data_IF_697555634001
#
_entry.id   IF_697555634001
#
_cell.length_a   1.000
_cell.length_b   1.000
_cell.length_c   1.000
_cell.angle_alpha   90.00
_cell.angle_beta   90.00
_cell.angle_gamma   90.00
#
_symmetry.space_group_name_H-M   'P 1'
#
loop_
_entity.id
_entity.type
_entity.pdbx_description
1 polymer ?
#
# COMPACT_ATOMS: atom_id res chain seq x y z
N UNK A 1 19.49 18.54 -13.85
CA UNK A 1 17.94 17.94 -13.49
C UNK A 1 17.39 17.53 -15.09
N UNK A 2 17.79 16.50 -15.27
CA UNK A 2 17.64 15.63 -16.85
C UNK A 2 15.78 15.47 -16.75
N UNK A 3 15.43 16.42 -17.63
CA UNK A 3 13.78 15.70 -17.93
C UNK A 3 14.00 14.68 -18.49
N UNK A 4 13.19 13.48 -18.30
CA UNK A 4 13.30 12.32 -19.53
C UNK A 4 12.18 12.60 -20.22
N UNK A 5 12.57 12.67 -21.38
CA UNK A 5 11.68 13.32 -22.72
C UNK A 5 10.20 12.55 -22.74
N UNK A 6 10.96 10.98 -22.77
CA UNK A 6 9.80 9.73 -22.82
C UNK A 6 8.50 9.80 -22.26
N UNK A 7 8.76 10.41 -21.16
CA UNK A 7 7.46 10.51 -19.89
C UNK A 7 6.25 11.37 -20.38
N UNK A 8 6.81 12.81 -21.37
CA UNK A 8 5.93 13.60 -21.85
C UNK A 8 5.04 13.13 -23.34
N UNK A 9 5.65 12.33 -23.68
CA UNK A 9 5.46 11.56 -25.25
C UNK A 9 4.26 10.61 -25.27
N UNK A 10 4.39 10.29 -23.99
CA UNK A 10 3.24 8.93 -23.94
C UNK A 10 1.78 9.72 -23.28
N UNK A 11 1.86 10.55 -22.46
CA UNK A 11 0.55 11.17 -22.40
C UNK A 11 -0.40 11.46 -23.24
N UNK A 12 1.27 12.13 -24.02
CA UNK A 12 0.45 13.02 -25.33
C UNK A 12 -0.59 11.62 -26.01
N UNK A 13 -0.29 10.66 -26.15
CA UNK A 13 -1.05 9.62 -27.12
C UNK A 13 -2.20 9.31 -26.10
N UNK A 14 -2.20 9.49 -24.47
CA UNK A 14 -3.34 9.28 -24.04
C UNK A 14 -4.14 10.36 -24.23
N UNK A 15 -4.12 11.47 -24.12
CA UNK A 15 -4.95 13.13 -24.34
C UNK A 15 -5.42 13.06 -26.12
N UNK A 16 -4.74 12.73 -26.79
CA UNK A 16 -5.27 12.08 -27.93
C UNK A 16 -6.58 11.15 -28.09
N UNK A 17 -6.49 9.91 -27.65
CA UNK A 17 -7.18 9.14 -26.99
C UNK A 17 -8.57 9.05 -26.21
N UNK A 18 -8.38 10.22 -25.36
CA UNK A 18 -9.40 10.62 -24.33
C UNK A 18 -10.30 12.34 -24.63
N UNK A 19 -9.24 12.70 -25.46
CA UNK A 19 -9.90 13.89 -25.73
C UNK A 19 -8.81 14.62 -24.78
N UNK A 20 -8.55 16.01 -24.81
CA UNK A 20 -7.70 16.90 -24.24
C UNK A 20 -8.34 17.20 -22.73
N UNK A 21 -9.83 16.98 -22.28
CA UNK A 21 -10.03 17.54 -20.98
C UNK A 21 -9.89 16.41 -20.11
N UNK A 22 -10.23 15.19 -20.90
CA UNK A 22 -10.59 14.14 -19.77
C UNK A 22 -8.58 13.26 -19.84
N UNK A 23 -8.14 13.21 -20.84
CA UNK A 23 -6.83 13.11 -21.03
C UNK A 23 -5.95 13.75 -19.61
N UNK A 24 -6.30 15.22 -19.95
CA UNK A 24 -5.44 16.08 -18.72
C UNK A 24 -6.16 15.73 -17.41
N UNK A 25 -7.08 15.58 -17.20
CA UNK A 25 -8.02 15.21 -16.05
C UNK A 25 -6.60 13.35 -15.47
N UNK A 26 -6.62 12.55 -16.30
CA UNK A 26 -6.03 11.36 -16.11
C UNK A 26 -4.75 11.84 -15.75
N UNK A 27 -3.91 12.79 -16.34
CA UNK A 27 -2.83 12.72 -16.50
C UNK A 27 -2.51 13.84 -14.89
N UNK A 28 -3.63 14.55 -14.80
CA UNK A 28 -3.77 15.23 -13.31
C UNK A 28 -3.54 14.12 -12.10
N UNK A 29 -4.49 12.87 -12.11
CA UNK A 29 -4.36 12.17 -11.55
C UNK A 29 -3.40 11.34 -11.22
N UNK A 30 -2.51 10.64 -12.04
CA UNK A 30 -1.04 10.22 -12.56
C UNK A 30 -0.13 11.19 -11.47
N UNK A 31 -0.34 12.14 -11.89
CA UNK A 31 0.92 13.29 -11.23
C UNK A 31 0.38 13.42 -9.94
N UNK A 32 -0.70 13.48 -8.90
CA UNK A 32 -1.12 13.71 -7.75
C UNK A 32 -0.75 12.32 -6.99
N UNK A 33 -0.07 11.61 -7.41
CA UNK A 33 0.25 9.82 -7.14
C UNK A 33 1.15 10.20 -6.64
N UNK A 34 2.52 11.14 -7.10
CA UNK A 34 3.34 11.34 -6.31
C UNK A 34 3.91 11.69 -5.05
N UNK A 35 2.42 12.61 -4.79
CA UNK A 35 2.49 13.16 -3.23
C UNK A 35 2.80 12.33 -2.48
N UNK A 36 2.63 11.07 -2.79
CA UNK A 36 2.15 9.76 -1.97
C UNK A 36 3.27 8.85 -1.63
N UNK A 37 4.50 8.72 -2.94
CA UNK A 37 4.62 7.52 -3.31
C UNK A 37 5.69 8.43 -4.75
N UNK A 38 6.80 7.65 -4.39
CA UNK A 38 8.61 8.19 -4.94
C UNK A 38 8.12 7.86 -6.51
N UNK A 39 8.86 9.39 -7.12
CA UNK A 39 8.85 9.18 -8.48
C UNK A 39 9.20 8.14 -9.04
N UNK A 40 10.16 7.32 -8.79
CA UNK A 40 10.82 5.83 -9.40
C UNK A 40 9.60 5.22 -9.77
N UNK A 41 8.96 5.04 -8.56
CA UNK A 41 7.38 3.64 -8.69
C UNK A 41 6.34 3.93 -9.15
N UNK A 42 6.27 5.42 -9.66
CA UNK A 42 5.16 6.15 -10.29
C UNK A 42 6.03 5.91 -12.02
N UNK A 43 6.97 5.95 -12.22
CA UNK A 43 7.75 5.86 -13.66
C UNK A 43 7.66 4.41 -14.30
N UNK A 44 7.61 3.06 -12.92
CA UNK A 44 7.68 1.95 -13.29
C UNK A 44 6.21 1.09 -13.24
N UNK A 45 4.96 1.95 -12.44
CA UNK A 45 3.92 1.92 -12.74
C UNK A 45 3.07 2.27 -14.06
N UNK A 46 3.61 3.65 -14.76
CA UNK A 46 3.25 4.22 -15.95
C UNK A 46 3.65 3.37 -17.11
N UNK A 47 4.83 2.86 -16.63
CA UNK A 47 5.76 1.61 -18.01
C UNK A 47 4.95 0.62 -17.80
N UNK A 48 4.39 0.07 -16.70
CA UNK A 48 3.41 -1.59 -16.90
C UNK A 48 2.33 -1.42 -17.20
N UNK A 49 1.69 -0.27 -16.63
CA UNK A 49 -0.04 0.55 -17.24
C UNK A 49 0.24 -0.06 -18.45
N UNK A 50 1.14 0.88 -19.40
CA UNK A 50 1.09 1.40 -20.72
C UNK A 50 1.42 -0.43 -21.50
N UNK A 51 2.32 -1.22 -21.30
CA UNK A 51 2.81 -2.40 -21.80
C UNK A 51 1.52 -3.43 -21.44
N UNK A 52 0.71 -2.75 -20.56
CA UNK A 52 -0.95 -3.48 -20.80
C UNK A 52 -2.07 -3.00 -21.63
N UNK A 53 -1.68 -1.57 -22.07
CA UNK A 53 -2.19 -1.13 -23.63
C UNK A 53 -3.29 -0.13 -22.73
N UNK A 54 -3.20 0.08 -21.05
CA UNK A 54 -4.12 0.71 -20.21
C UNK A 54 -3.36 2.25 -20.21
N UNK A 55 -4.41 3.19 -20.07
CA UNK A 55 -4.10 4.84 -19.74
C UNK A 55 -4.95 4.70 -18.64
N UNK A 56 -5.39 4.38 -17.49
CA UNK A 56 -6.13 3.84 -16.37
C UNK A 56 -5.19 4.52 -15.18
N UNK A 57 -5.79 5.73 -14.59
CA UNK A 57 -4.88 6.34 -13.43
C UNK A 57 -4.64 5.42 -12.11
N UNK A 58 -5.93 4.07 -12.01
CA UNK A 58 -6.15 3.24 -11.06
C UNK A 58 -4.86 2.25 -11.38
N UNK A 59 -4.85 1.91 -12.46
CA UNK A 59 -3.75 0.51 -12.74
C UNK A 59 -2.57 1.24 -12.90
N UNK A 60 -2.20 2.27 -13.27
CA UNK A 60 -0.67 3.07 -12.83
C UNK A 60 -0.57 3.04 -10.88
N UNK A 61 -1.41 3.19 -10.43
CA UNK A 61 -1.32 3.27 -8.47
C UNK A 61 -1.25 1.82 -8.40
N UNK A 62 -1.82 0.60 -8.80
CA UNK A 62 -2.06 0.00 -8.76
C UNK A 62 -0.13 -1.22 -8.91
N UNK A 63 -0.02 -0.99 -10.15
CA UNK A 63 1.68 -1.33 -10.66
C UNK A 63 2.61 -0.69 -9.47
N UNK A 64 2.35 0.85 -9.80
CA UNK A 64 3.52 1.68 -8.59
C UNK A 64 3.71 0.80 -6.74
N UNK A 65 2.53 1.05 -6.64
CA UNK A 65 1.88 0.02 -5.07
C UNK A 65 3.13 -0.78 -5.58
N UNK A 66 2.71 -1.82 -6.13
CA UNK A 66 3.62 -3.34 -6.67
C UNK A 66 5.09 -3.17 -6.89
N UNK A 67 5.59 -1.82 -7.48
CA UNK A 67 6.90 -2.17 -7.54
C UNK A 67 7.69 -1.54 -6.65
N UNK A 68 7.06 -0.25 -5.73
CA UNK A 68 7.45 -0.14 -4.09
C UNK A 68 7.57 -0.76 -3.56
N UNK A 69 6.32 -2.20 -3.32
CA UNK A 69 6.22 -4.21 -2.44
C UNK A 69 7.61 -4.09 -2.82
N UNK A 70 7.57 -4.83 -4.56
CA UNK A 70 9.06 -5.35 -4.62
C UNK A 70 10.09 -4.61 -4.29
N UNK A 71 10.81 -3.67 -4.66
CA UNK A 71 12.15 -2.89 -3.95
C UNK A 71 11.75 -3.21 -2.58
N UNK A 72 11.07 -2.82 -1.71
CA UNK A 72 11.04 -2.98 0.06
C UNK A 72 11.24 -4.39 0.25
N UNK A 73 10.34 -5.66 -0.31
CA UNK A 73 10.74 -7.08 -0.32
C UNK A 73 12.39 -7.44 -0.83
N UNK A 74 13.28 -6.90 -2.05
CA UNK A 74 14.18 -6.83 -2.06
C UNK A 74 15.32 -6.37 -1.90
N UNK A 75 14.73 -5.43 -0.12
CA UNK A 75 15.87 -4.79 0.38
C UNK A 75 15.21 -4.49 1.71
N UNK A 76 14.63 -5.92 2.30
CA UNK A 76 14.24 -5.71 3.44
C UNK A 76 15.55 -4.86 4.61
N UNK A 77 14.81 -4.32 5.42
CA UNK A 77 15.56 -3.64 6.88
C UNK A 77 15.61 -4.90 7.90
N UNK A 78 15.18 -5.90 8.13
CA UNK A 78 15.75 -6.61 8.62
C UNK A 78 15.61 -7.80 7.96
N UNK A 79 17.24 -8.63 8.23
CA UNK A 79 17.06 -10.21 7.49
C UNK A 79 16.21 -11.32 8.81
N UNK A 80 16.49 -12.27 8.27
CA UNK A 80 15.29 -13.84 8.50
C UNK A 80 16.09 -13.61 10.32
N UNK A 81 17.29 -13.63 10.42
CA UNK A 81 18.24 -13.82 11.63
C UNK A 81 17.39 -12.25 12.65
N UNK A 82 17.69 -11.23 12.66
CA UNK A 82 17.28 -10.40 13.16
C UNK A 82 16.03 -10.42 13.11
N UNK A 83 14.79 -10.88 12.35
CA UNK A 83 13.69 -11.17 12.37
C UNK A 83 13.24 -12.19 13.98
N UNK A 84 14.12 -13.18 13.46
CA UNK A 84 14.51 -14.10 14.72
C UNK A 84 14.45 -13.60 16.02
N UNK A 85 15.63 -13.06 16.19
CA UNK A 85 16.26 -12.69 17.07
C UNK A 85 14.90 -11.76 17.91
N UNK A 86 14.32 -10.98 17.13
CA UNK A 86 13.41 -10.26 17.58
C UNK A 86 12.02 -10.78 17.87
N UNK A 87 12.00 -11.96 17.85
CA UNK A 87 10.71 -12.90 18.05
C UNK A 87 9.75 -12.43 17.28
N UNK A 88 9.65 -11.60 15.38
CA UNK A 88 9.10 -11.51 15.19
C UNK A 88 9.24 -12.54 13.70
N UNK A 89 8.40 -13.91 14.32
CA UNK A 89 8.14 -14.97 13.80
C UNK A 89 6.79 -14.22 12.89
N UNK A 90 6.99 -13.71 11.65
CA UNK A 90 5.43 -13.16 11.33
C UNK A 90 4.94 -14.23 10.53
N UNK A 91 3.53 -15.25 11.54
CA UNK A 91 2.94 -15.87 10.71
C UNK A 91 3.14 -15.41 9.50
N UNK A 92 3.16 -15.63 8.41
CA UNK A 92 2.86 -15.43 7.24
C UNK A 92 1.46 -16.20 7.09
N UNK A 93 0.50 -15.27 7.02
CA UNK A 93 -1.24 -15.61 7.22
C UNK A 93 -1.07 -16.45 5.74
N UNK A 94 -0.94 -17.63 5.28
CA UNK A 94 -0.80 -17.72 4.19
C UNK A 94 -1.65 -17.49 3.67
N UNK A 95 -1.36 -16.94 2.27
CA UNK A 95 -2.00 -16.33 1.23
C UNK A 95 -2.88 -17.36 0.84
N UNK A 96 -4.42 -16.78 1.34
CA UNK A 96 -5.87 -17.43 0.46
C UNK A 96 -5.44 -17.84 -0.66
N UNK A 97 -5.51 -18.80 -1.64
CA UNK A 97 -4.87 -19.70 -2.61
C UNK A 97 -6.27 -20.50 -2.38
N UNK A 98 -6.92 -20.57 -3.49
CA UNK A 98 -8.13 -21.72 -4.17
C UNK A 98 -7.99 -22.95 -3.38
N UNK A 99 -6.64 -23.51 -2.98
CA UNK A 99 -6.14 -24.34 -2.04
C UNK A 99 -6.16 -24.57 -0.59
N UNK A 100 -6.79 -23.32 0.11
CA UNK A 100 -6.89 -23.09 1.52
C UNK A 100 -7.78 -23.28 1.89
N UNK A 101 -7.98 -24.88 2.67
CA UNK A 101 -9.01 -25.43 3.26
C UNK A 101 -9.56 -24.74 3.95
N UNK A 102 -11.23 -24.49 3.61
CA UNK A 102 -12.42 -23.66 4.06
C UNK A 102 -12.86 -24.34 5.91
N UNK A 103 -11.88 -23.08 6.25
CA UNK A 103 -12.40 -23.83 7.42
C UNK A 103 -13.85 -24.01 8.61
N UNK A 104 -14.16 -23.82 7.65
CA UNK A 104 -15.62 -24.88 7.71
C UNK A 104 -15.52 -25.86 7.65
N UNK A 105 -14.78 -26.90 6.67
CA UNK A 105 -14.89 -27.66 6.18
C UNK A 105 -13.85 -28.80 6.92
N UNK A 106 -13.67 -28.00 7.96
CA UNK A 106 -12.83 -28.88 8.94
C UNK A 106 -13.84 -29.42 10.25
N UNK A 107 -13.34 -30.47 10.64
CA UNK A 107 -14.24 -30.95 11.54
C UNK A 107 -14.18 -30.55 13.07
N UNK A 108 -15.43 -29.77 13.40
CA UNK A 108 -15.21 -29.16 14.62
C UNK A 108 -14.39 -29.80 15.99
N UNK A 109 -13.44 -29.60 16.67
CA UNK A 109 -13.32 -30.13 17.74
C UNK A 109 -14.79 -29.69 18.79
N UNK A 110 -14.73 -31.11 19.09
CA UNK A 110 -15.85 -30.76 20.10
C UNK A 110 -16.28 -29.90 21.30
N UNK A 111 -17.45 -29.01 20.82
CA UNK A 111 -17.72 -27.94 21.35
C UNK A 111 -17.07 -27.85 23.25
N UNK A 112 -16.27 -27.28 23.57
CA UNK A 112 -16.10 -26.83 25.02
C UNK A 112 -17.96 -26.22 25.62
N UNK A 113 -17.75 -26.61 26.94
CA UNK A 113 -19.45 -26.51 27.06
C UNK A 113 -19.13 -25.02 27.97
N UNK A 114 -19.52 -23.77 26.73
CA UNK A 114 -19.95 -22.66 27.36
C UNK A 114 -18.92 -21.57 26.54
N UNK A 115 -19.12 -20.39 26.02
CA UNK A 115 -18.44 -19.26 25.42
C UNK A 115 -17.54 -18.87 26.62
N UNK A 116 -16.57 -19.27 25.62
CA UNK A 116 -15.23 -18.71 26.72
C UNK A 116 -15.01 -17.35 26.23
N UNK A 117 -14.80 -16.39 26.89
CA UNK A 117 -14.87 -15.31 27.60
C UNK A 117 -13.31 -14.86 27.36
N UNK A 118 -12.95 -14.26 26.34
CA UNK A 118 -11.90 -13.73 26.06
C UNK A 118 -11.58 -12.67 26.32
N UNK A 119 -10.79 -12.50 27.43
CA UNK A 119 -10.27 -11.09 28.04
C UNK A 119 -9.24 -10.05 27.43
N UNK A 120 -9.58 -9.31 27.08
CA UNK A 120 -8.51 -8.48 26.86
C UNK A 120 -7.88 -7.49 27.39
N UNK A 121 -6.43 -7.85 27.21
CA UNK A 121 -5.74 -6.94 28.58
C UNK A 121 -6.23 -5.37 28.74
N UNK A 122 -6.57 -4.95 28.95
CA UNK A 122 -7.29 -3.27 29.22
C UNK A 122 -5.60 -2.35 29.46
N UNK A 123 -5.39 -2.13 28.40
CA UNK A 123 -4.25 -1.35 28.57
C UNK A 123 -4.81 -0.09 28.59
N UNK A 124 -5.01 0.56 30.10
CA UNK A 124 -5.58 2.02 29.84
C UNK A 124 -4.00 3.01 28.83
N UNK A 125 -5.04 3.80 28.46
CA UNK A 125 -3.53 4.42 27.95
C UNK A 125 -3.15 5.66 29.15
N UNK A 126 -2.33 5.33 29.52
CA UNK A 126 -1.21 6.86 30.61
C UNK A 126 -1.36 7.79 29.43
N UNK A 127 -2.35 8.54 29.54
CA UNK A 127 -3.28 9.47 29.69
C UNK A 127 -2.04 10.82 30.11
N UNK A 128 -0.91 10.80 29.38
CA UNK A 128 -0.24 12.18 29.48
C UNK A 128 -0.79 13.32 29.37
N UNK A 129 -1.26 13.98 30.71
CA UNK A 129 -1.72 15.04 30.98
C UNK A 129 -0.38 15.96 30.16
N UNK A 130 -0.30 16.05 28.83
CA UNK A 130 0.33 16.84 28.08
C UNK A 130 -0.96 18.52 28.47
N UNK A 131 0.17 19.39 28.94
CA UNK A 131 -0.82 20.60 29.15
C UNK A 131 -0.75 21.35 28.02
N UNK A 132 -1.78 22.17 28.06
CA UNK A 132 -2.80 22.76 27.15
C UNK A 132 -1.50 23.82 26.35
N UNK A 133 -1.16 23.66 25.36
CA UNK A 133 -0.50 24.25 24.20
C UNK A 133 -0.86 26.34 24.97
N UNK A 134 0.13 27.55 24.94
CA UNK A 134 -0.74 28.31 25.52
C UNK A 134 -0.82 29.16 24.52
N UNK A 135 -2.16 29.69 24.92
CA UNK A 135 -2.96 30.53 24.24
C UNK A 135 -1.88 32.32 24.09
N UNK A 136 -1.14 32.62 24.89
CA UNK A 136 -0.32 33.74 25.17
C UNK A 136 0.14 34.14 23.96
N UNK A 137 0.71 33.53 23.15
CA UNK A 137 1.50 33.34 21.70
C UNK A 137 0.56 33.74 20.52
N UNK A 138 -1.03 33.94 20.64
CA UNK A 138 -1.39 34.42 19.76
C UNK A 138 -2.56 35.75 20.23
N UNK A 139 -2.07 36.58 21.17
CA UNK A 139 -2.20 37.96 21.31
C UNK A 139 -0.93 38.81 21.05
#
# INVERSE_FOLDING_TARGET
MRRNPRRSCRWAAARKAHGDRDGTRLLIEVLLQHRHQDAKFVAAGIAATLEAGSTSPDLVAIESRKAAKSHRDAHPLLDDADCTELGLDTVIMPAITDDTTDPRLMPTPSEPAGPEVISLRSRAPELHERPLPSLAIYD
#
